data_IF_444535340325
#
_entry.id   IF_444535340325
#
_cell.length_a   1.000
_cell.length_b   1.000
_cell.length_c   1.000
_cell.angle_alpha   90.00
_cell.angle_beta   90.00
_cell.angle_gamma   90.00
#
_symmetry.space_group_name_H-M   'P 1'
#
loop_
_entity.id
_entity.type
_entity.pdbx_description
1 polymer ?
#
# COMPACT_ATOMS: atom_id res chain seq x y z
N UNK A 1 9.10 -22.54 16.96
CA UNK A 1 8.08 -22.47 17.20
C UNK A 1 7.42 -20.66 17.83
N UNK A 2 8.54 -19.88 18.82
CA UNK A 2 8.28 -18.91 18.57
C UNK A 2 8.67 -17.88 17.86
N UNK A 3 8.97 -18.13 16.32
CA UNK A 3 8.96 -16.95 15.49
C UNK A 3 7.45 -16.83 14.78
N UNK A 4 6.42 -17.57 14.52
CA UNK A 4 5.08 -17.72 14.12
C UNK A 4 4.34 -16.86 14.18
N UNK A 5 4.51 -16.19 15.33
CA UNK A 5 3.78 -15.30 16.16
C UNK A 5 3.78 -13.49 16.03
N UNK A 6 4.31 -13.51 15.25
CA UNK A 6 4.96 -11.78 14.77
C UNK A 6 4.65 -11.73 13.26
N UNK A 7 4.31 -12.52 12.96
CA UNK A 7 3.85 -12.31 11.07
C UNK A 7 5.01 -12.33 10.02
N UNK A 8 6.08 -12.38 10.43
CA UNK A 8 6.96 -12.33 9.61
C UNK A 8 7.10 -14.23 9.15
N UNK A 9 6.96 -13.92 8.00
CA UNK A 9 6.96 -15.05 6.94
C UNK A 9 7.55 -15.66 5.87
N UNK A 10 8.99 -14.61 6.13
CA UNK A 10 10.23 -14.59 5.54
C UNK A 10 11.08 -15.70 5.64
N UNK A 11 11.23 -16.45 6.67
CA UNK A 11 12.64 -17.51 7.29
C UNK A 11 12.03 -18.94 6.56
N UNK A 12 13.12 -18.60 5.43
CA UNK A 12 13.16 -19.46 4.22
C UNK A 12 13.50 -20.89 5.45
N UNK A 13 12.49 -21.68 5.51
CA UNK A 13 12.97 -22.79 5.63
C UNK A 13 13.43 -23.80 4.64
N UNK A 14 14.69 -24.50 4.64
CA UNK A 14 14.76 -25.01 3.47
C UNK A 14 14.59 -26.13 3.33
N UNK A 15 13.44 -26.45 2.41
CA UNK A 15 12.68 -27.67 1.97
C UNK A 15 13.15 -28.41 1.44
N UNK A 16 14.21 -29.41 2.00
CA UNK A 16 15.00 -30.35 1.19
C UNK A 16 14.16 -31.56 0.87
N UNK A 17 13.49 -32.03 0.08
CA UNK A 17 13.05 -33.11 -0.82
C UNK A 17 12.39 -32.77 -1.81
N UNK A 18 11.66 -33.94 -2.16
CA UNK A 18 10.87 -33.65 -3.57
C UNK A 18 9.42 -34.45 -3.24
N UNK A 19 9.44 -34.04 -1.63
CA UNK A 19 8.32 -35.40 -1.09
C UNK A 19 6.73 -34.68 -1.39
N UNK A 20 5.44 -35.15 -0.95
CA UNK A 20 4.44 -34.72 -0.81
C UNK A 20 4.43 -33.43 0.08
N UNK A 21 5.20 -33.31 0.93
CA UNK A 21 5.18 -32.43 2.57
C UNK A 21 5.71 -31.00 1.77
N UNK A 22 6.97 -31.29 0.75
CA UNK A 22 7.82 -30.39 0.15
C UNK A 22 6.90 -29.80 -1.19
N UNK A 23 6.01 -29.97 -1.31
CA UNK A 23 5.13 -29.91 -3.20
C UNK A 23 4.31 -28.85 -2.25
N UNK A 24 3.51 -29.06 -0.89
CA UNK A 24 2.32 -28.56 -0.32
C UNK A 24 2.90 -27.32 -0.07
N UNK A 25 4.68 -27.62 0.79
CA UNK A 25 5.01 -26.08 1.40
C UNK A 25 5.01 -25.12 0.37
N UNK A 26 5.57 -25.52 -1.03
CA UNK A 26 5.64 -24.71 -1.97
C UNK A 26 4.63 -24.00 -1.83
N UNK A 27 3.27 -24.83 -2.46
CA UNK A 27 2.16 -24.35 -2.96
C UNK A 27 1.68 -23.00 -1.92
N UNK A 28 1.84 -23.50 -0.58
CA UNK A 28 0.91 -22.63 0.31
C UNK A 28 1.74 -21.43 0.19
N UNK A 29 3.43 -21.39 0.22
CA UNK A 29 4.23 -20.27 0.04
C UNK A 29 4.01 -19.64 -1.20
N UNK A 30 3.58 -20.11 -2.14
CA UNK A 30 3.27 -19.43 -3.73
C UNK A 30 1.84 -18.30 -3.35
N UNK A 31 0.88 -19.06 -2.45
CA UNK A 31 -0.38 -18.88 -2.31
C UNK A 31 -0.45 -17.46 -1.08
N UNK A 32 0.57 -17.53 -0.25
CA UNK A 32 0.84 -16.57 0.75
C UNK A 32 1.45 -15.44 0.15
N UNK A 33 1.91 -15.76 -0.97
CA UNK A 33 2.96 -14.38 -2.32
C UNK A 33 1.81 -14.12 -2.49
N UNK A 34 0.84 -14.70 -3.43
CA UNK A 34 -0.12 -14.00 -4.27
C UNK A 34 -0.93 -13.45 -3.18
N UNK A 35 -1.38 -13.58 -2.07
CA UNK A 35 -2.08 -12.88 -1.18
C UNK A 35 -1.77 -11.70 -0.70
N UNK A 36 -0.40 -11.72 -0.26
CA UNK A 36 0.46 -10.51 0.26
C UNK A 36 0.05 -9.32 -1.14
N UNK A 37 0.89 -10.13 -2.12
CA UNK A 37 0.69 -8.51 -3.72
C UNK A 37 -1.21 -8.44 -3.73
N UNK A 38 -1.34 -9.36 -4.15
CA UNK A 38 -3.60 -8.57 -3.66
C UNK A 38 -3.13 -8.00 -2.63
N UNK A 39 -3.45 -7.90 -1.39
CA UNK A 39 -3.15 -7.02 -0.66
C UNK A 39 -2.86 -5.52 -0.96
N UNK A 40 -1.53 -5.47 -1.32
CA UNK A 40 -0.63 -4.34 -1.71
C UNK A 40 -1.46 -3.67 -2.65
N UNK A 41 -1.77 -5.00 -3.81
CA UNK A 41 -2.78 -4.25 -5.46
C UNK A 41 -4.16 -3.33 -4.80
N UNK A 42 -4.68 -3.89 -3.73
CA UNK A 42 -6.09 -3.81 -3.16
C UNK A 42 -5.94 -2.27 -2.28
N UNK A 43 -4.86 -2.28 -1.53
CA UNK A 43 -4.38 -0.97 -1.00
C UNK A 43 -4.11 0.03 -1.79
N UNK A 44 -3.34 -0.02 -2.72
CA UNK A 44 -2.98 0.92 -3.83
C UNK A 44 -4.14 1.16 -4.62
N UNK A 45 -5.39 0.54 -4.89
CA UNK A 45 -6.26 0.94 -5.57
C UNK A 45 -6.96 1.61 -4.76
N UNK A 46 -7.26 1.04 -3.36
CA UNK A 46 -8.27 2.26 -2.47
C UNK A 46 -7.61 3.37 -1.70
N UNK A 47 -5.90 3.84 -2.08
CA UNK A 47 -5.48 4.86 -1.68
C UNK A 47 -4.74 5.74 -2.70
N UNK A 48 -4.74 5.15 -3.71
CA UNK A 48 -3.91 5.79 -5.05
C UNK A 48 -5.21 5.92 -6.11
N UNK A 49 -4.57 7.35 -6.78
CA UNK A 49 -5.45 7.40 -8.40
C UNK A 49 -4.96 7.08 -9.36
N UNK A 50 -5.48 5.46 -10.35
CA UNK A 50 -4.56 5.07 -11.23
C UNK A 50 -4.08 5.93 -12.50
N UNK A 51 -4.31 7.18 -12.75
CA UNK A 51 -4.08 7.80 -13.73
C UNK A 51 -2.59 8.70 -13.47
N UNK A 52 -2.58 8.84 -11.96
CA UNK A 52 -1.38 10.05 -11.59
C UNK A 52 -0.13 9.29 -10.69
N UNK A 53 -1.03 7.98 -9.99
CA UNK A 53 -0.30 6.96 -9.03
C UNK A 53 0.57 8.06 -7.83
N UNK A 54 -0.59 9.41 -7.72
CA UNK A 54 -0.42 10.13 -6.50
C UNK A 54 -1.51 9.89 -5.58
N UNK A 55 -1.12 9.79 -4.16
CA UNK A 55 -2.16 9.34 -2.92
C UNK A 55 -3.61 10.54 -3.04
N UNK A 56 -4.50 9.81 -3.27
CA UNK A 56 -6.22 10.29 -3.56
C UNK A 56 -6.26 10.67 -2.53
N UNK A 57 -8.11 11.08 -2.52
CA UNK A 57 -8.37 12.48 -1.59
C UNK A 57 -8.84 11.33 -0.58
N UNK A 58 -8.99 10.45 -0.58
CA UNK A 58 -9.34 9.47 0.86
C UNK A 58 -7.58 9.35 1.75
N UNK A 59 -6.41 9.30 0.88
CA UNK A 59 -5.71 9.03 1.33
C UNK A 59 -5.14 10.58 1.73
N UNK A 60 -5.52 11.36 1.48
CA UNK A 60 -5.31 13.09 2.11
C UNK A 60 -5.87 13.18 2.92
N UNK A 61 -7.03 12.91 3.33
CA UNK A 61 -8.02 12.67 4.49
C UNK A 61 -7.40 12.72 5.40
N UNK A 62 -6.87 11.18 5.66
CA UNK A 62 -6.67 10.55 6.77
C UNK A 62 -5.12 10.41 7.11
N UNK A 63 -4.21 11.06 6.20
CA UNK A 63 -3.15 12.66 6.77
C UNK A 63 -3.04 13.37 7.41
N UNK A 64 -4.23 14.34 6.91
CA UNK A 64 -4.87 15.33 7.58
C UNK A 64 -5.28 15.04 9.16
N UNK A 65 -6.04 14.54 8.70
CA UNK A 65 -6.68 13.82 10.04
C UNK A 65 -5.61 13.21 11.49
N UNK A 66 -4.89 12.58 10.49
CA UNK A 66 -3.55 11.97 11.55
C UNK A 66 -2.58 13.02 11.96
N UNK A 67 -2.21 14.13 11.29
CA UNK A 67 -1.98 15.34 11.41
C UNK A 67 -2.56 15.96 12.88
N UNK A 68 -3.90 16.02 11.97
CA UNK A 68 -4.51 17.30 13.38
C UNK A 68 -4.62 16.23 14.95
N UNK A 69 -4.60 15.17 14.88
CA UNK A 69 -4.63 14.29 16.04
C UNK A 69 -3.36 13.97 16.71
N UNK A 70 -2.54 13.84 15.98
CA UNK A 70 -1.06 13.80 16.87
C UNK A 70 -0.97 15.39 17.46
N UNK A 71 -0.15 15.33 18.81
CA UNK A 71 -0.36 15.55 20.36
C UNK A 71 0.26 17.01 20.18
N UNK A 72 -0.02 17.97 20.16
CA UNK A 72 0.60 19.34 20.79
C UNK A 72 2.12 18.93 21.11
N UNK A 73 2.42 17.85 21.24
CA UNK A 73 4.17 17.95 21.85
C UNK A 73 5.04 18.64 21.69
N UNK A 74 4.66 18.97 20.35
CA UNK A 74 5.48 20.12 19.52
C UNK A 74 4.60 21.19 19.05
N UNK A 75 4.87 22.13 19.20
CA UNK A 75 4.40 23.67 18.65
C UNK A 75 4.76 23.84 16.87
N UNK A 76 4.21 22.80 16.40
CA UNK A 76 4.64 22.72 14.83
C UNK A 76 3.29 22.75 14.27
N UNK A 77 3.41 23.98 13.45
CA UNK A 77 2.39 24.48 12.59
C UNK A 77 2.34 23.94 11.10
N UNK A 78 0.90 23.35 10.84
CA UNK A 78 0.79 22.41 9.56
C UNK A 78 0.57 23.23 8.34
N UNK A 79 0.56 23.47 7.15
CA UNK A 79 0.03 23.90 6.15
C UNK A 79 -0.45 23.50 5.08
N UNK A 80 -1.09 23.34 4.24
CA UNK A 80 -2.00 22.75 3.32
C UNK A 80 -2.13 23.70 2.02
N UNK A 81 -1.50 23.07 0.89
CA UNK A 81 -0.98 23.97 -0.28
C UNK A 81 -1.67 23.00 -1.36
N UNK A 82 -3.03 23.91 -1.99
CA UNK A 82 -4.15 23.26 -2.76
C UNK A 82 -3.48 23.92 -4.49
N UNK A 83 -2.76 23.04 -4.99
CA UNK A 83 -2.61 23.32 -6.83
C UNK A 83 -4.16 23.23 -7.51
N UNK A 84 -4.05 23.63 -8.66
CA UNK A 84 -4.79 23.23 -9.57
C UNK A 84 -3.91 23.81 -10.73
N UNK A 85 -4.81 22.98 -12.26
CA UNK A 85 -4.44 23.24 -13.51
C UNK A 85 -5.00 23.96 -14.03
N UNK A 86 -4.33 25.37 -14.46
CA UNK A 86 -5.05 26.21 -15.76
C UNK A 86 -5.12 25.58 -16.53
N UNK A 87 -6.07 26.19 -17.54
CA UNK A 87 -6.52 25.48 -18.88
C UNK A 87 -6.63 23.71 -19.00
N UNK A 88 -6.52 23.29 -18.39
CA UNK A 88 -6.80 21.83 -18.27
C UNK A 88 -7.91 21.07 -19.49
N UNK A 89 -9.08 22.22 -18.73
CA UNK A 89 -10.30 21.88 -19.47
C UNK A 89 -10.18 21.98 -21.58
N UNK A 90 -9.44 23.11 -21.85
CA UNK A 90 -9.33 23.74 -23.10
C UNK A 90 -8.14 22.59 -23.72
N UNK A 91 -7.38 22.27 -22.83
CA UNK A 91 -6.36 20.85 -23.01
C UNK A 91 -7.08 19.44 -23.43
N UNK A 92 -7.55 19.14 -22.65
CA UNK A 92 -8.40 17.90 -23.00
C UNK A 92 -9.56 17.75 -24.19
N UNK A 93 -10.44 19.05 -24.04
CA UNK A 93 -10.86 19.36 -25.35
C UNK A 93 -10.64 19.07 -26.67
N UNK A 94 -9.72 19.74 -26.67
CA UNK A 94 -8.38 19.73 -28.25
C UNK A 94 -7.71 18.86 -28.14
N UNK A 95 -6.89 17.79 -26.97
CA UNK A 95 -6.28 16.90 -27.79
C UNK A 95 -6.81 15.37 -26.99
N UNK A 96 -8.39 14.90 -26.68
CA UNK A 96 -8.95 14.28 -26.22
C UNK A 96 -8.33 13.36 -25.06
#
# INVERSE_FOLDING_TARGET
FQHISDGKLDSAIEVQGNDEISQLLIALREMQAKLGANEKAIHHLAYYDPLTNLPNRRLLKECIQAALTASNRDDHHRALLLLDLDNFKTINDTLG
#
